data_IF_353750990486
#
_entry.id   IF_353750990486
#
_cell.length_a   1.000
_cell.length_b   1.000
_cell.length_c   1.000
_cell.angle_alpha   90.00
_cell.angle_beta   90.00
_cell.angle_gamma   90.00
#
_symmetry.space_group_name_H-M   'P 1'
#
loop_
_entity.id
_entity.type
_entity.pdbx_description
1 polymer ?
#
# COMPACT_ATOMS: atom_id res chain seq x y z
N UNK A 1 1.37 -16.69 -37.68
CA UNK A 1 2.74 -16.25 -36.52
C UNK A 1 1.74 -16.56 -35.72
N UNK A 2 2.29 -16.78 -34.56
CA UNK A 2 1.45 -16.86 -33.41
C UNK A 2 2.13 -15.62 -32.67
N UNK A 3 0.99 -14.83 -31.65
CA UNK A 3 1.48 -13.72 -30.97
C UNK A 3 2.06 -14.14 -29.73
N UNK A 4 3.33 -13.25 -29.35
CA UNK A 4 4.13 -13.95 -28.15
C UNK A 4 3.28 -13.76 -26.64
N UNK A 5 3.72 -14.40 -25.75
CA UNK A 5 3.10 -14.75 -24.04
C UNK A 5 3.05 -13.28 -24.14
N UNK A 6 2.05 -13.06 -22.91
CA UNK A 6 1.71 -11.73 -22.42
C UNK A 6 1.36 -10.35 -23.64
N UNK A 7 0.78 -10.85 -24.79
CA UNK A 7 0.52 -10.03 -25.93
C UNK A 7 -1.18 -10.24 -25.90
N UNK A 8 -1.56 -9.15 -25.64
CA UNK A 8 -3.18 -8.61 -25.74
C UNK A 8 -4.08 -8.71 -27.10
N UNK A 9 -4.92 -9.99 -27.00
CA UNK A 9 -6.17 -9.81 -27.99
C UNK A 9 -7.46 -9.69 -27.79
N UNK A 10 -8.01 -9.02 -28.84
CA UNK A 10 -8.73 -8.51 -28.66
C UNK A 10 -9.93 -9.36 -29.33
N UNK A 11 -11.29 -9.48 -29.05
CA UNK A 11 -12.62 -10.13 -29.17
C UNK A 11 -13.35 -9.09 -30.23
N UNK A 12 -13.70 -9.93 -31.33
CA UNK A 12 -14.72 -9.04 -32.69
C UNK A 12 -15.93 -9.25 -32.10
N UNK A 13 -16.52 -7.75 -32.18
CA UNK A 13 -17.81 -7.58 -32.18
C UNK A 13 -18.98 -8.15 -31.08
N UNK A 14 -17.68 -7.69 -29.37
CA UNK A 14 -18.37 -8.17 -28.49
C UNK A 14 -18.68 -6.82 -27.46
N UNK A 15 -19.95 -6.79 -26.67
CA UNK A 15 -19.89 -5.27 -25.76
C UNK A 15 -20.32 -6.37 -24.18
N UNK A 16 -19.59 -5.79 -23.53
CA UNK A 16 -18.61 -4.99 -23.81
C UNK A 16 -17.56 -5.46 -24.16
N UNK A 17 -16.09 -4.52 -24.40
CA UNK A 17 -14.89 -4.86 -25.01
C UNK A 17 -14.06 -6.00 -24.02
N UNK A 18 -13.49 -7.44 -25.05
CA UNK A 18 -13.14 -8.16 -23.87
C UNK A 18 -11.27 -8.21 -24.57
N UNK A 19 -10.65 -7.49 -23.91
CA UNK A 19 -9.55 -8.12 -24.17
C UNK A 19 -8.90 -9.68 -23.03
N UNK A 20 -7.96 -10.34 -23.86
CA UNK A 20 -7.39 -11.29 -23.31
C UNK A 20 -6.49 -11.49 -23.29
N UNK A 21 -5.21 -11.99 -22.44
CA UNK A 21 -4.14 -11.73 -22.70
C UNK A 21 -3.73 -13.23 -22.55
N UNK A 22 -2.27 -14.01 -23.55
CA UNK A 22 -1.37 -14.58 -23.46
C UNK A 22 -1.05 -15.24 -22.54
N UNK A 23 -1.18 -16.48 -22.57
CA UNK A 23 -0.65 -17.02 -21.17
C UNK A 23 0.58 -18.07 -21.55
N UNK A 24 -0.24 -18.97 -22.07
CA UNK A 24 1.02 -19.98 -22.79
C UNK A 24 0.71 -20.37 -24.52
N UNK A 25 1.42 -20.78 -24.83
CA UNK A 25 1.24 -21.67 -26.49
C UNK A 25 1.28 -23.52 -26.03
N UNK A 26 0.65 -23.74 -26.73
CA UNK A 26 -0.07 -25.15 -26.20
C UNK A 26 0.46 -26.09 -27.74
N UNK A 27 0.59 -25.50 -28.56
CA UNK A 27 0.97 -26.43 -29.78
C UNK A 27 0.04 -26.36 -30.74
N UNK A 28 -0.02 -27.15 -32.21
CA UNK A 28 -0.95 -26.67 -32.96
C UNK A 28 -1.27 -25.21 -33.78
N UNK A 29 -0.75 -24.26 -33.55
CA UNK A 29 -1.01 -22.67 -33.59
C UNK A 29 -2.08 -22.12 -32.82
N UNK A 30 -2.29 -23.03 -31.40
CA UNK A 30 -2.89 -22.42 -30.31
C UNK A 30 -2.19 -21.80 -29.44
N UNK A 31 -3.20 -20.78 -28.66
CA UNK A 31 -2.79 -19.81 -27.41
C UNK A 31 -3.64 -20.05 -26.46
N UNK A 32 -3.04 -20.48 -25.22
CA UNK A 32 -3.97 -20.07 -23.79
C UNK A 32 -4.06 -19.10 -23.70
N UNK A 33 -5.17 -18.10 -23.58
CA UNK A 33 -5.48 -16.80 -22.77
C UNK A 33 -5.96 -16.70 -21.34
N UNK A 34 -6.06 -15.57 -21.09
CA UNK A 34 -6.69 -14.93 -19.81
C UNK A 34 -7.52 -14.10 -19.82
N UNK A 35 -8.86 -13.92 -19.69
CA UNK A 35 -9.78 -13.00 -19.97
C UNK A 35 -9.37 -11.85 -18.90
N UNK A 36 -10.03 -10.46 -19.17
CA UNK A 36 -10.20 -9.79 -18.32
C UNK A 36 -11.16 -8.99 -17.96
N UNK A 37 -12.40 -9.29 -18.70
CA UNK A 37 -13.38 -9.21 -18.35
C UNK A 37 -14.40 -10.67 -18.48
N UNK A 38 -15.44 -10.84 -17.92
CA UNK A 38 -16.65 -12.07 -18.17
C UNK A 38 -16.26 -12.48 -19.79
N UNK A 39 -16.72 -13.86 -19.50
CA UNK A 39 -16.66 -14.91 -20.83
C UNK A 39 -17.84 -15.32 -21.15
N UNK A 40 -19.05 -14.83 -20.15
CA UNK A 40 -20.80 -15.04 -20.76
C UNK A 40 -20.37 -14.95 -22.44
N UNK A 41 -21.28 -15.39 -23.24
CA UNK A 41 -21.65 -15.11 -24.57
C UNK A 41 -20.36 -15.24 -25.59
N UNK A 42 -19.49 -15.97 -25.00
CA UNK A 42 -18.65 -16.58 -25.87
C UNK A 42 -18.73 -17.88 -26.59
N UNK A 43 -18.52 -17.50 -27.90
CA UNK A 43 -18.79 -19.00 -28.92
C UNK A 43 -17.58 -19.09 -29.29
N UNK A 44 -17.43 -20.90 -30.36
CA UNK A 44 -16.18 -21.18 -30.39
C UNK A 44 -16.64 -20.91 -31.77
N UNK A 45 -15.01 -19.99 -32.65
CA UNK A 45 -14.78 -20.27 -33.59
C UNK A 45 -15.21 -18.34 -34.19
N UNK A 46 -15.58 -17.79 -32.65
CA UNK A 46 -15.27 -15.99 -32.78
C UNK A 46 -13.88 -15.82 -33.20
N UNK A 47 -13.86 -14.34 -33.75
CA UNK A 47 -12.80 -13.51 -34.69
C UNK A 47 -12.18 -13.31 -33.09
N UNK A 48 -10.22 -13.62 -33.21
CA UNK A 48 -9.40 -12.85 -32.10
C UNK A 48 -8.66 -12.03 -33.19
N UNK A 49 -8.22 -10.53 -32.31
CA UNK A 49 -7.46 -9.59 -32.95
C UNK A 49 -6.19 -9.87 -32.41
N UNK A 50 -5.02 -9.96 -32.82
CA UNK A 50 -4.02 -9.88 -32.11
C UNK A 50 -3.42 -7.87 -32.31
N UNK A 51 -3.59 -7.32 -30.90
CA UNK A 51 -3.32 -5.79 -30.84
C UNK A 51 -1.89 -6.07 -31.43
N UNK A 52 -0.83 -6.81 -31.54
CA UNK A 52 0.55 -6.94 -31.82
C UNK A 52 1.80 -6.62 -30.53
N UNK A 53 1.04 -6.49 -28.96
CA UNK A 53 1.60 -5.63 -27.70
C UNK A 53 1.08 -6.15 -26.76
N UNK A 54 1.77 -6.32 -25.48
CA UNK A 54 0.93 -6.28 -24.36
C UNK A 54 -0.10 -5.40 -24.05
N UNK A 55 -1.12 -5.43 -22.89
CA UNK A 55 -2.23 -4.31 -22.57
C UNK A 55 -1.30 -3.42 -22.27
N UNK A 56 -1.69 -2.25 -23.16
CA UNK A 56 -1.34 -0.67 -23.03
C UNK A 56 -2.44 0.18 -22.48
N UNK A 57 -1.79 1.13 -21.40
CA UNK A 57 -2.80 1.87 -21.00
C UNK A 57 -2.45 3.22 -20.67
N UNK A 58 -3.06 4.44 -20.65
CA UNK A 58 -3.09 5.42 -20.53
C UNK A 58 -2.24 5.96 -19.45
N UNK A 59 -1.05 6.74 -19.82
CA UNK A 59 -0.19 7.24 -18.52
C UNK A 59 0.40 8.75 -18.54
N UNK A 60 0.91 9.27 -17.27
CA UNK A 60 0.63 10.87 -17.69
C UNK A 60 -0.18 11.47 -16.73
N UNK A 61 -0.16 13.11 -16.49
CA UNK A 61 -0.55 13.53 -15.80
C UNK A 61 -2.24 14.00 -15.91
N UNK A 62 -2.85 13.60 -16.94
CA UNK A 62 -4.05 13.59 -18.08
C UNK A 62 -4.80 11.97 -17.08
N UNK A 63 -4.35 11.29 -16.38
CA UNK A 63 -4.82 10.71 -15.88
C UNK A 63 -4.92 10.51 -13.91
N UNK A 64 -4.62 11.47 -13.67
CA UNK A 64 -5.12 12.55 -11.91
C UNK A 64 -5.90 13.10 -11.99
N UNK A 65 -6.76 12.54 -10.77
CA UNK A 65 -8.02 12.58 -10.65
C UNK A 65 -8.79 11.53 -11.37
N UNK A 66 -8.74 10.32 -11.98
CA UNK A 66 -9.70 9.43 -13.16
C UNK A 66 -9.67 8.36 -12.45
N UNK A 67 -10.12 7.80 -12.37
CA UNK A 67 -10.74 6.41 -12.15
C UNK A 67 -10.17 5.20 -13.81
N UNK A 68 -9.15 4.49 -13.53
CA UNK A 68 -9.18 3.81 -14.55
C UNK A 68 -9.22 2.16 -14.14
N UNK A 69 -9.61 1.52 -15.30
CA UNK A 69 -9.91 -0.20 -15.11
C UNK A 69 -8.48 -0.90 -15.61
N UNK A 70 -8.61 -2.10 -15.36
CA UNK A 70 -7.16 -2.72 -15.46
C UNK A 70 -6.65 -2.91 -16.95
N UNK A 71 -7.00 -2.63 -17.98
CA UNK A 71 -6.78 -2.30 -19.38
C UNK A 71 -6.79 -0.52 -19.85
N UNK A 72 -6.99 -0.33 -19.01
CA UNK A 72 -6.87 1.93 -18.63
C UNK A 72 -7.72 2.70 -19.11
N UNK A 73 -9.09 1.78 -19.46
CA UNK A 73 -10.35 2.74 -19.82
C UNK A 73 -10.88 3.46 -18.19
N UNK A 74 -11.56 4.26 -18.82
CA UNK A 74 -12.10 5.22 -17.41
C UNK A 74 -13.21 4.46 -17.21
N UNK A 75 -13.68 4.70 -15.86
CA UNK A 75 -14.59 3.98 -15.81
C UNK A 75 -15.75 5.03 -14.25
N UNK A 76 -15.04 6.44 -14.70
CA UNK A 76 -16.08 7.09 -13.64
C UNK A 76 -16.38 8.32 -14.57
N UNK A 77 -16.88 8.10 -15.85
CA UNK A 77 -17.96 8.72 -16.43
C UNK A 77 -17.67 9.83 -16.87
N UNK A 78 -16.51 10.42 -16.77
CA UNK A 78 -16.07 11.56 -17.43
C UNK A 78 -15.52 11.83 -18.68
N UNK A 79 -16.17 11.18 -19.15
CA UNK A 79 -15.34 11.07 -20.76
C UNK A 79 -14.13 10.42 -21.16
N UNK A 80 -13.71 10.36 -22.21
CA UNK A 80 -11.89 9.72 -22.30
C UNK A 80 -10.81 10.60 -21.87
N UNK A 81 -9.44 9.48 -21.47
CA UNK A 81 -8.24 10.37 -21.22
C UNK A 81 -7.80 10.43 -22.25
N UNK A 82 -7.60 11.85 -22.42
CA UNK A 82 -6.64 12.10 -23.54
C UNK A 82 -5.03 12.30 -23.31
N UNK A 83 -4.82 10.96 -23.26
CA UNK A 83 -3.19 11.38 -22.65
C UNK A 83 -2.45 10.70 -23.91
N UNK A 84 -1.44 11.70 -24.03
CA UNK A 84 -0.80 11.63 -24.79
C UNK A 84 0.40 10.35 -24.92
N UNK A 85 0.47 9.72 -24.33
CA UNK A 85 1.65 8.50 -24.12
C UNK A 85 0.93 7.58 -23.88
N UNK A 86 0.74 5.80 -24.13
CA UNK A 86 0.59 4.84 -24.00
C UNK A 86 2.03 3.91 -23.02
N UNK A 87 1.29 3.33 -22.45
CA UNK A 87 2.81 2.68 -21.83
C UNK A 87 2.22 1.22 -21.44
N UNK A 88 2.98 0.28 -21.73
CA UNK A 88 2.53 -1.63 -21.78
C UNK A 88 2.70 -1.87 -19.84
N UNK A 89 1.50 -2.40 -19.31
CA UNK A 89 1.51 -2.82 -18.09
C UNK A 89 2.46 -4.44 -17.75
N UNK A 90 3.12 -4.19 -18.78
CA UNK A 90 4.54 -5.67 -18.47
C UNK A 90 5.52 -4.73 -18.89
N UNK A 91 6.65 -4.74 -17.92
CA UNK A 91 8.03 -4.25 -18.11
C UNK A 91 9.10 -4.95 -17.27
N UNK A 92 10.26 -4.79 -17.49
CA UNK A 92 10.91 -5.66 -16.72
C UNK A 92 11.49 -4.78 -15.24
N UNK A 93 11.97 -5.29 -14.41
CA UNK A 93 12.59 -4.23 -13.12
C UNK A 93 13.78 -3.24 -13.83
N UNK A 94 13.89 -2.47 -12.89
CA UNK A 94 15.20 -1.45 -13.32
C UNK A 94 16.55 -2.38 -13.42
N UNK A 95 17.37 -2.23 -13.90
CA UNK A 95 18.87 -2.86 -13.63
C UNK A 95 19.39 -2.38 -12.45
N UNK A 96 20.21 -2.88 -12.35
CA UNK A 96 21.20 -2.96 -11.12
C UNK A 96 22.20 -1.66 -10.80
N UNK A 97 22.65 -1.29 -12.29
CA UNK A 97 23.16 -0.11 -12.64
C UNK A 97 22.13 1.36 -12.26
N UNK A 98 21.11 1.11 -12.47
CA UNK A 98 20.03 2.53 -12.19
C UNK A 98 18.85 2.70 -10.74
N UNK A 99 19.70 1.54 -10.07
CA UNK A 99 19.39 1.56 -8.91
C UNK A 99 20.04 2.40 -7.79
N UNK A 100 19.35 3.35 -6.87
CA UNK A 100 20.03 3.99 -5.86
C UNK A 100 20.26 3.55 -4.98
N UNK A 101 21.71 4.10 -4.44
CA UNK A 101 22.20 3.55 -3.14
C UNK A 101 21.84 4.13 -2.00
N UNK A 102 21.29 5.12 -1.67
CA UNK A 102 21.26 6.09 -1.20
C UNK A 102 19.71 5.78 -0.41
N UNK A 103 19.89 5.37 1.01
CA UNK A 103 18.67 5.18 2.01
C UNK A 103 18.84 6.78 3.24
N UNK A 104 17.26 7.28 2.93
CA UNK A 104 16.97 8.51 3.17
C UNK A 104 15.54 8.08 3.81
N UNK A 105 15.66 8.51 4.64
CA UNK A 105 14.43 8.66 5.79
C UNK A 105 12.82 9.43 4.69
N UNK A 106 11.89 8.86 4.64
CA UNK A 106 10.84 9.76 3.82
C UNK A 106 9.53 10.48 5.28
N UNK A 107 9.65 11.76 5.50
CA UNK A 107 8.99 12.26 6.93
C UNK A 107 7.99 12.42 6.57
N UNK A 108 6.71 11.57 7.10
CA UNK A 108 5.48 11.42 7.28
C UNK A 108 4.46 12.07 8.09
N UNK A 109 4.87 12.68 8.91
CA UNK A 109 4.51 13.47 9.41
C UNK A 109 4.13 13.23 10.78
N UNK A 110 4.14 12.10 10.93
CA UNK A 110 3.17 11.09 11.57
C UNK A 110 3.59 10.60 12.97
N UNK A 111 3.83 10.89 14.05
CA UNK A 111 4.31 10.79 14.72
C UNK A 111 4.74 9.01 15.27
N UNK A 112 4.22 8.24 15.52
CA UNK A 112 4.55 6.82 15.78
C UNK A 112 4.96 6.28 14.61
N UNK A 113 4.61 6.54 13.09
CA UNK A 113 4.99 6.20 12.24
C UNK A 113 7.25 6.87 12.04
N UNK A 114 6.97 8.13 12.09
CA UNK A 114 8.31 8.61 11.68
C UNK A 114 9.29 8.07 13.05
N UNK A 115 8.56 7.82 14.46
CA UNK A 115 9.49 7.93 15.50
C UNK A 115 9.95 6.01 15.39
N UNK A 116 8.83 5.39 15.33
CA UNK A 116 8.60 3.50 15.47
C UNK A 116 8.91 2.55 14.15
N UNK A 117 8.68 3.50 13.24
CA UNK A 117 8.30 2.76 12.19
C UNK A 117 8.37 2.77 10.53
N UNK A 118 9.85 4.14 11.13
CA UNK A 118 10.64 5.05 9.77
C UNK A 118 10.24 4.28 8.60
N UNK A 119 9.45 5.52 7.24
CA UNK A 119 9.64 4.51 6.04
C UNK A 119 11.38 5.17 5.18
N UNK A 120 11.50 4.33 4.19
CA UNK A 120 11.97 4.43 3.48
C UNK A 120 12.23 5.21 2.40
N UNK A 121 12.65 6.49 1.86
CA UNK A 121 12.15 7.08 0.18
C UNK A 121 12.50 5.47 -0.62
N UNK A 122 11.26 5.13 -1.39
CA UNK A 122 11.43 3.89 -2.35
C UNK A 122 11.02 2.86 -1.76
N UNK A 123 10.86 3.22 -0.31
CA UNK A 123 10.72 1.75 0.26
C UNK A 123 9.19 0.71 -0.06
N UNK A 124 9.09 -0.38 0.66
CA UNK A 124 8.01 -0.64 0.32
C UNK A 124 7.58 -1.23 1.60
N UNK A 125 6.36 -0.55 2.29
CA UNK A 125 5.72 -0.97 3.18
C UNK A 125 4.65 -1.74 3.57
N UNK A 126 4.55 -2.82 4.22
CA UNK A 126 3.22 -3.23 4.58
C UNK A 126 2.54 -2.08 5.67
N UNK A 127 1.37 -1.85 5.50
CA UNK A 127 0.14 -2.04 5.97
C UNK A 127 -0.51 -3.47 6.95
N UNK A 128 -0.48 -3.81 7.74
CA UNK A 128 -1.28 -4.98 8.37
C UNK A 128 -2.70 -4.05 9.36
N UNK A 129 -3.47 -4.82 9.33
CA UNK A 129 -4.30 -4.24 10.35
C UNK A 129 -6.05 -4.97 9.88
N UNK A 130 -7.04 -5.45 10.71
CA UNK A 130 -8.64 -5.72 10.37
C UNK A 130 -9.29 -4.81 9.38
N UNK A 131 -10.40 -5.43 9.72
CA UNK A 131 -11.48 -4.34 9.33
C UNK A 131 -11.78 -3.31 10.53
N UNK A 132 -11.80 -1.91 10.22
CA UNK A 132 -12.31 -1.28 11.35
C UNK A 132 -11.11 0.08 12.11
N UNK A 133 -9.98 -0.60 11.70
CA UNK A 133 -9.18 0.26 12.81
C UNK A 133 -7.99 1.30 12.01
N UNK A 134 -9.12 1.92 11.04
CA UNK A 134 -8.84 3.18 10.45
C UNK A 134 -7.31 2.91 9.31
N UNK A 135 -7.31 1.71 8.54
CA UNK A 135 -6.82 1.74 7.40
C UNK A 135 -6.73 3.15 5.95
N UNK A 136 -7.69 3.08 5.91
CA UNK A 136 -8.28 4.17 4.55
C UNK A 136 -7.95 5.18 5.25
N UNK A 137 -8.24 6.22 6.61
CA UNK A 137 -7.71 7.10 6.91
C UNK A 137 -6.61 7.29 7.21
N UNK A 138 -5.36 6.31 7.53
CA UNK A 138 -4.04 6.63 7.46
C UNK A 138 -3.35 6.81 6.21
N UNK A 139 -4.21 6.03 4.89
CA UNK A 139 -3.42 5.88 3.73
C UNK A 139 -3.63 6.82 3.05
N UNK A 140 -5.12 7.99 3.43
CA UNK A 140 -5.26 9.75 3.03
C UNK A 140 -4.47 10.74 3.70
N UNK A 141 -4.16 9.97 4.74
CA UNK A 141 -3.41 10.84 5.79
C UNK A 141 -2.21 11.08 5.06
N UNK A 142 -1.13 9.93 4.73
CA UNK A 142 -0.22 9.73 3.76
C UNK A 142 -0.11 10.59 2.61
N UNK A 143 -1.28 10.37 2.11
CA UNK A 143 -1.61 11.19 0.39
C UNK A 143 -1.41 12.27 0.79
N UNK A 144 -2.03 12.84 1.68
CA UNK A 144 -2.14 14.36 1.90
C UNK A 144 -1.21 15.06 2.25
N UNK A 145 -0.26 14.11 3.42
CA UNK A 145 1.02 14.79 3.99
C UNK A 145 1.98 14.88 3.01
N UNK A 146 2.36 13.86 2.69
CA UNK A 146 3.41 14.02 1.02
C UNK A 146 3.05 15.00 0.23
N UNK A 147 1.80 15.02 -0.44
CA UNK A 147 1.36 15.72 -1.39
C UNK A 147 1.45 16.88 -1.39
N UNK A 148 1.51 17.88 0.17
CA UNK A 148 1.92 19.18 0.85
C UNK A 148 3.50 19.00 1.24
N UNK A 149 4.19 18.27 1.43
CA UNK A 149 5.32 18.66 1.82
C UNK A 149 6.27 18.32 0.83
N UNK A 150 6.02 17.41 -0.06
CA UNK A 150 6.93 16.94 -1.11
C UNK A 150 6.53 17.06 -2.53
N UNK A 151 5.38 17.73 -2.80
CA UNK A 151 4.54 18.20 -4.30
C UNK A 151 4.56 16.84 -4.97
N UNK A 152 4.82 15.68 -4.30
CA UNK A 152 5.25 13.92 -5.50
C UNK A 152 3.11 13.85 -5.90
N UNK A 153 3.16 12.91 -6.76
CA UNK A 153 1.84 12.37 -7.22
C UNK A 153 2.00 11.31 -6.14
N UNK A 154 0.42 10.45 -5.79
CA UNK A 154 -0.12 9.35 -5.18
C UNK A 154 -0.52 8.35 -6.63
N UNK A 155 -0.41 7.18 -7.01
CA UNK A 155 -1.14 6.24 -7.42
C UNK A 155 -2.08 5.10 -6.78
N UNK A 156 -3.30 4.93 -6.82
CA UNK A 156 -4.03 4.30 -5.66
C UNK A 156 -4.30 3.00 -6.66
N UNK A 157 -3.82 1.77 -6.24
CA UNK A 157 -3.82 0.60 -7.18
C UNK A 157 -5.01 -0.09 -5.81
N UNK A 158 -7.10 -0.31 -6.93
CA UNK A 158 -7.68 -1.21 -5.85
C UNK A 158 -7.73 -2.50 -5.95
N UNK A 159 -6.94 -3.14 -5.56
CA UNK A 159 -6.43 -4.71 -6.30
C UNK A 159 -7.63 -5.56 -5.59
N UNK A 160 -8.93 -5.93 -6.11
CA UNK A 160 -9.59 -6.67 -5.20
C UNK A 160 -10.78 -6.21 -4.24
N UNK A 161 -10.72 -4.97 -4.34
CA UNK A 161 -11.23 -4.35 -3.12
C UNK A 161 -12.84 -4.39 -3.35
N UNK A 162 -13.66 -3.93 -2.28
CA UNK A 162 -15.12 -4.05 -2.52
C UNK A 162 -15.35 -2.44 -3.34
N UNK A 163 -16.15 -2.42 -4.35
CA UNK A 163 -16.71 -1.44 -5.23
C UNK A 163 -17.40 -0.44 -3.59
N UNK A 164 -17.52 -0.70 -2.95
CA UNK A 164 -18.38 0.18 -1.92
C UNK A 164 -17.28 1.12 -1.12
N UNK A 165 -16.61 0.31 -1.12
CA UNK A 165 -15.26 0.91 0.11
C UNK A 165 -14.08 2.04 -1.17
N UNK A 166 -13.88 1.55 -2.56
CA UNK A 166 -13.32 2.44 -3.40
C UNK A 166 -14.80 3.82 -3.82
N UNK A 167 -15.96 3.31 -3.85
CA UNK A 167 -16.76 4.64 -3.88
C UNK A 167 -16.90 5.80 -2.43
N UNK A 168 -16.58 5.29 -1.85
CA UNK A 168 -16.10 5.91 -0.38
C UNK A 168 -15.23 6.58 -0.60
N UNK A 169 -13.56 5.78 -0.38
CA UNK A 169 -12.50 6.65 -0.60
C UNK A 169 -12.81 7.69 -1.75
N UNK A 170 -13.38 7.24 -3.50
CA UNK A 170 -13.46 8.66 -3.87
C UNK A 170 -14.17 9.77 -3.76
N UNK A 171 -14.96 9.46 -3.19
CA UNK A 171 -16.30 10.53 -2.64
C UNK A 171 -15.32 11.17 -1.33
N UNK A 172 -14.58 10.73 -0.47
CA UNK A 172 -13.86 11.40 0.38
C UNK A 172 -12.56 11.67 -0.19
N UNK A 173 -11.97 11.61 -1.01
CA UNK A 173 -10.82 12.30 -1.70
C UNK A 173 -11.17 13.42 -2.47
N UNK A 174 -12.63 13.84 -3.02
CA UNK A 174 -13.13 14.64 -3.29
C UNK A 174 -13.40 15.29 -2.75
N UNK A 175 -13.99 15.61 -1.74
CA UNK A 175 -14.07 16.27 -0.31
C UNK A 175 -13.18 17.10 0.24
N UNK A 176 -12.22 15.93 0.28
CA UNK A 176 -10.47 16.63 1.03
C UNK A 176 -9.87 17.39 0.30
N UNK A 177 -10.44 17.31 -1.38
CA UNK A 177 -9.69 18.22 -2.10
C UNK A 177 -8.28 17.30 -2.89
N UNK A 178 -8.15 15.93 -2.72
CA UNK A 178 -7.05 15.54 -2.83
C UNK A 178 -7.51 14.81 -4.45
N UNK A 179 -8.31 14.99 -5.04
CA UNK A 179 -8.90 14.62 -6.08
C UNK A 179 -10.02 16.37 -6.47
N UNK A 180 -9.29 17.07 -6.99
CA UNK A 180 -10.25 18.30 -7.82
C UNK A 180 -11.21 18.00 -9.08
N UNK A 181 -12.71 17.74 -9.18
CA UNK A 181 -12.99 17.36 -10.35
C UNK A 181 -13.30 18.54 -11.22
N UNK A 182 -13.20 19.88 -10.62
CA UNK A 182 -13.31 20.83 -11.57
C UNK A 182 -12.14 21.89 -12.35
N UNK A 183 -10.64 21.30 -11.68
CA UNK A 183 -9.61 22.03 -12.09
C UNK A 183 -8.73 20.94 -12.37
N UNK A 184 -7.26 21.00 -12.58
CA UNK A 184 -6.46 20.13 -12.71
C UNK A 184 -5.50 19.85 -12.10
N UNK A 185 -5.76 19.66 -10.57
CA UNK A 185 -5.03 19.98 -9.36
C UNK A 185 -4.86 18.46 -8.63
N UNK A 186 -6.08 17.78 -9.14
CA UNK A 186 -5.88 16.14 -8.43
C UNK A 186 -4.72 15.74 -8.40
N UNK A 187 -4.13 15.42 -6.77
CA UNK A 187 -3.11 14.79 -6.83
C UNK A 187 -2.42 13.29 -6.96
N UNK A 188 -3.66 12.34 -7.36
CA UNK A 188 -3.42 10.95 -7.23
C UNK A 188 -4.59 10.12 -8.50
N UNK A 189 -3.69 9.36 -8.97
CA UNK A 189 -4.78 9.00 -10.02
C UNK A 189 -5.63 7.49 -9.06
N UNK A 190 -6.68 6.85 -9.64
CA UNK A 190 -7.40 5.84 -9.23
C UNK A 190 -6.94 4.39 -10.29
N UNK A 191 -6.51 3.76 -9.97
CA UNK A 191 -6.87 2.17 -10.84
C UNK A 191 -7.35 1.02 -10.04
N UNK A 192 -8.58 0.80 -10.71
CA UNK A 192 -9.73 -0.29 -10.11
C UNK A 192 -9.85 -1.74 -10.45
N UNK A 193 -9.67 -2.56 -9.48
CA UNK A 193 -9.99 -4.34 -10.00
C UNK A 193 -10.34 -4.50 -9.29
N UNK A 194 -12.18 -4.83 -9.06
CA UNK A 194 -12.75 -4.91 -8.20
C UNK A 194 -13.00 -6.12 -8.05
N UNK A 195 -13.63 -6.76 -6.82
CA UNK A 195 -14.14 -8.40 -6.12
C UNK A 195 -14.89 -8.72 -6.87
N UNK A 196 -15.74 -8.08 -8.16
CA UNK A 196 -16.98 -8.48 -8.85
C UNK A 196 -15.90 -8.71 -10.57
N UNK A 197 -14.42 -8.48 -10.79
CA UNK A 197 -14.14 -8.58 -11.60
C UNK A 197 -13.48 -9.87 -12.00
N UNK A 198 -13.06 -10.62 -12.56
CA UNK A 198 -11.93 -12.10 -12.83
C UNK A 198 -11.47 -12.18 -12.70
N UNK A 199 -11.06 -13.27 -11.82
CA UNK A 199 -9.19 -13.11 -11.84
C UNK A 199 -8.40 -12.32 -12.62
N UNK A 200 -8.30 -12.88 -14.00
CA UNK A 200 -7.69 -12.62 -15.29
C UNK A 200 -7.29 -10.44 -14.71
N UNK A 201 -8.33 -9.76 -14.28
CA UNK A 201 -8.19 -8.54 -14.57
C UNK A 201 -7.63 -8.55 -12.72
N UNK A 202 -8.02 -8.94 -11.49
CA UNK A 202 -7.74 -8.44 -10.25
C UNK A 202 -5.82 -9.17 -10.07
N UNK A 203 -5.59 -10.22 -11.04
CA UNK A 203 -4.33 -10.39 -11.24
C UNK A 203 -3.26 -9.35 -11.80
N UNK A 204 -3.92 -8.32 -12.51
CA UNK A 204 -3.06 -7.40 -13.54
C UNK A 204 -3.20 -5.95 -13.19
N UNK A 205 -3.97 -6.28 -12.49
CA UNK A 205 -4.81 -4.26 -12.00
C UNK A 205 -3.43 -3.58 -11.03
N UNK A 206 -2.90 -4.55 -10.52
CA UNK A 206 -1.63 -3.91 -9.78
C UNK A 206 -0.53 -3.53 -10.71
N UNK A 207 -0.67 -4.43 -11.58
CA UNK A 207 0.60 -3.71 -12.53
C UNK A 207 0.24 -2.56 -13.60
N UNK A 208 -0.88 -2.46 -13.62
CA UNK A 208 -1.60 -1.26 -14.18
C UNK A 208 -1.30 0.26 -13.60
N UNK A 209 -1.73 0.16 -12.38
CA UNK A 209 -1.25 0.75 -11.14
C UNK A 209 0.46 1.67 -10.77
N UNK A 210 0.85 0.04 -10.62
CA UNK A 210 2.29 0.30 -11.17
C UNK A 210 2.96 0.61 -12.22
N UNK A 211 2.22 0.94 -13.50
CA UNK A 211 2.80 1.41 -14.62
C UNK A 211 2.54 2.94 -14.70
N UNK A 212 1.40 3.51 -14.35
CA UNK A 212 0.93 4.45 -13.70
C UNK A 212 1.98 5.00 -12.97
N UNK A 213 2.68 4.62 -11.83
CA UNK A 213 3.53 5.51 -11.54
C UNK A 213 4.51 5.29 -11.83
N UNK A 214 5.44 4.11 -12.62
CA UNK A 214 6.68 4.25 -12.93
C UNK A 214 6.74 5.07 -14.33
N UNK A 215 5.85 5.82 -15.01
CA UNK A 215 6.13 6.73 -15.97
C UNK A 215 6.23 8.04 -14.85
N UNK A 216 5.50 8.32 -13.68
CA UNK A 216 5.61 9.85 -12.87
C UNK A 216 7.58 9.35 -12.68
N UNK A 217 7.97 8.63 -12.37
CA UNK A 217 9.44 8.14 -11.90
C UNK A 217 9.80 8.16 -12.74
N UNK A 218 9.73 7.90 -13.51
CA UNK A 218 11.37 7.49 -15.05
C UNK A 218 10.76 8.71 -16.48
N UNK A 219 9.66 8.75 -16.53
CA UNK A 219 9.18 10.48 -17.38
C UNK A 219 9.80 11.57 -16.49
N UNK A 220 8.65 11.55 -15.69
CA UNK A 220 8.31 12.94 -14.97
C UNK A 220 9.85 13.22 -13.58
N UNK A 221 10.31 12.42 -13.60
CA UNK A 221 11.46 12.03 -12.52
C UNK A 221 11.06 12.39 -11.06
N UNK A 222 9.43 12.37 -10.71
CA UNK A 222 9.22 12.59 -9.01
C UNK A 222 9.43 11.27 -8.25
N UNK A 223 9.54 11.64 -7.20
CA UNK A 223 8.49 10.95 -5.76
C UNK A 223 7.34 10.49 -5.58
N UNK A 224 7.27 9.35 -6.20
CA UNK A 224 5.17 8.78 -6.24
C UNK A 224 5.48 7.87 -5.00
N UNK A 225 4.15 8.15 -4.60
CA UNK A 225 3.31 7.17 -3.81
C UNK A 225 2.53 6.19 -4.56
N UNK A 226 2.97 4.97 -4.21
CA UNK A 226 1.84 3.87 -4.40
C UNK A 226 1.68 3.01 -3.72
N UNK A 227 -0.08 2.86 -3.34
CA UNK A 227 -0.92 2.49 -2.33
C UNK A 227 -1.51 1.36 -3.36
N UNK A 228 -1.68 0.11 -2.90
CA UNK A 228 -1.93 -1.15 -3.46
C UNK A 228 -2.75 -1.90 -2.40
N UNK A 229 -4.31 -1.43 -2.70
CA UNK A 229 -5.07 -2.67 -1.60
C UNK A 229 -5.92 -3.28 -2.27
N UNK A 230 -5.69 -4.68 -2.53
CA UNK A 230 -4.86 -5.09 -1.50
C UNK A 230 -4.00 -6.09 -1.58
N UNK A 231 -2.65 -6.04 -1.67
CA UNK A 231 -1.72 -6.82 -2.25
C UNK A 231 -2.06 -8.16 -2.12
N UNK A 232 -2.54 -9.01 -1.45
CA UNK A 232 -2.91 -10.35 -0.62
C UNK A 232 -4.15 -10.98 -2.18
N UNK A 233 -4.19 -9.81 -2.63
CA UNK A 233 -5.82 -9.98 -3.34
C UNK A 233 -5.00 -10.49 -4.70
N UNK A 234 -3.72 -10.00 -5.03
CA UNK A 234 -3.12 -9.97 -6.43
C UNK A 234 -2.45 -11.09 -6.20
N UNK A 235 -2.01 -12.19 -4.99
CA UNK A 235 -1.59 -13.52 -5.14
C UNK A 235 -2.79 -14.05 -5.04
N UNK A 236 -4.08 -14.51 -4.83
CA UNK A 236 -5.28 -15.10 -4.37
C UNK A 236 -5.42 -15.08 -5.78
N UNK A 237 -6.03 -13.85 -6.72
CA UNK A 237 -6.27 -14.03 -8.17
C UNK A 237 -5.33 -14.68 -9.20
N UNK A 238 -3.52 -14.43 -9.07
CA UNK A 238 -2.75 -15.85 -9.28
C UNK A 238 -3.04 -16.78 -8.84
N UNK A 239 -3.33 -17.50 -7.89
CA UNK A 239 -3.94 -18.76 -7.68
C UNK A 239 -4.74 -19.23 -8.60
N UNK A 240 -6.07 -18.32 -8.27
CA UNK A 240 -7.09 -18.79 -9.33
C UNK A 240 -6.78 -18.82 -10.97
N UNK A 241 -6.16 -17.68 -11.25
CA UNK A 241 -5.55 -18.44 -12.65
C UNK A 241 -4.93 -19.23 -13.06
N UNK A 242 -3.38 -19.49 -12.07
CA UNK A 242 -2.96 -20.70 -11.55
C UNK A 242 -3.82 -22.20 -12.07
N UNK A 243 -4.87 -22.55 -11.07
CA UNK A 243 -5.83 -23.27 -11.33
C UNK A 243 -6.21 -23.69 -12.60
N UNK A 244 -6.63 -22.62 -13.50
CA UNK A 244 -7.40 -22.80 -14.42
C UNK A 244 -6.59 -22.71 -15.78
N UNK A 245 -4.83 -22.64 -15.46
CA UNK A 245 -3.82 -22.78 -16.29
C UNK A 245 -3.94 -24.34 -16.59
N UNK A 246 -4.54 -25.31 -15.39
CA UNK A 246 -3.75 -26.38 -15.11
C UNK A 246 -2.92 -26.77 -14.39
N UNK A 247 -1.94 -25.69 -14.07
CA UNK A 247 -0.63 -25.98 -13.07
C UNK A 247 -1.23 -26.96 -11.92
N UNK A 248 -0.19 -27.20 -11.72
CA UNK A 248 -0.11 -28.08 -10.54
C UNK A 248 -0.40 -27.28 -9.28
N UNK A 249 -1.29 -27.23 -8.35
CA UNK A 249 -1.00 -25.99 -7.35
C UNK A 249 0.40 -26.82 -5.88
N UNK A 250 0.56 -25.94 -5.52
CA UNK A 250 1.66 -25.49 -4.63
C UNK A 250 1.27 -25.68 -2.95
N UNK A 251 2.12 -25.33 -2.28
CA UNK A 251 1.31 -25.36 -0.96
C UNK A 251 0.50 -24.62 -0.41
N UNK A 252 -0.61 -24.81 0.43
CA UNK A 252 -1.85 -24.34 0.78
C UNK A 252 -2.79 -23.92 -0.43
N UNK A 253 -2.08 -24.30 -1.62
CA UNK A 253 -3.02 -24.14 -2.85
C UNK A 253 -2.98 -22.97 -3.72
N UNK A 254 -1.90 -22.16 -3.35
CA UNK A 254 -0.67 -21.11 -3.93
C UNK A 254 -0.37 -21.75 -5.62
N UNK A 255 -0.39 -21.17 -6.46
CA UNK A 255 0.41 -21.25 -7.51
C UNK A 255 1.85 -21.39 -7.42
N UNK A 256 2.17 -22.04 -8.33
CA UNK A 256 4.19 -22.76 -7.94
C UNK A 256 5.00 -21.53 -8.39
N UNK A 257 4.33 -20.40 -9.42
CA UNK A 257 5.18 -19.59 -9.39
C UNK A 257 4.65 -18.11 -8.51
N UNK A 258 4.46 -18.27 -7.54
CA UNK A 258 3.83 -17.55 -6.25
C UNK A 258 5.38 -16.79 -6.36
N UNK A 259 6.55 -16.94 -5.85
CA UNK A 259 7.68 -16.17 -5.15
C UNK A 259 8.16 -15.41 -6.58
N UNK A 260 7.91 -15.57 -8.24
CA UNK A 260 8.65 -15.47 -9.14
C UNK A 260 7.51 -14.27 -9.36
N UNK A 261 6.12 -14.46 -9.51
CA UNK A 261 5.40 -13.70 -9.76
C UNK A 261 4.99 -12.25 -9.15
N UNK A 262 5.05 -12.66 -7.55
CA UNK A 262 5.06 -11.38 -6.50
C UNK A 262 6.37 -10.74 -6.70
N UNK A 263 7.76 -11.35 -6.90
CA UNK A 263 8.91 -10.72 -7.23
C UNK A 263 9.03 -9.84 -8.28
N UNK A 264 8.55 -10.42 -9.61
CA UNK A 264 8.83 -9.59 -10.91
C UNK A 264 8.07 -8.75 -10.49
N UNK A 265 6.50 -8.50 -9.65
CA UNK A 265 6.26 -6.86 -9.47
C UNK A 265 6.74 -6.15 -8.19
N UNK A 266 7.65 -6.07 -7.19
CA UNK A 266 7.87 -5.88 -6.16
C UNK A 266 9.27 -5.26 -6.71
N UNK A 267 10.16 -6.12 -7.37
CA UNK A 267 11.29 -5.44 -7.67
C UNK A 267 11.22 -3.99 -8.66
N UNK A 268 10.25 -4.14 -9.19
CA UNK A 268 9.88 -2.68 -10.43
C UNK A 268 9.59 -1.29 -9.09
N UNK A 269 9.31 -1.88 -7.97
CA UNK A 269 9.17 -0.92 -6.52
C UNK A 269 10.21 -0.55 -6.46
N UNK A 270 11.25 0.71 -6.93
CA UNK A 270 12.39 0.50 -6.20
C UNK A 270 12.06 2.29 -6.51
N UNK A 271 13.79 2.79 -5.88
CA UNK A 271 14.10 3.84 -6.41
C UNK A 271 15.08 3.97 -7.37
N UNK A 272 15.23 4.98 -8.44
CA UNK A 272 15.91 4.56 -9.66
C UNK A 272 16.80 6.11 -9.64
N UNK A 273 17.94 6.48 -10.30
CA UNK A 273 18.91 7.59 -10.14
C UNK A 273 17.73 8.61 -10.54
N UNK A 274 16.62 8.28 -11.49
CA UNK A 274 15.48 9.57 -11.87
C UNK A 274 14.26 9.81 -10.69
N UNK A 275 13.86 9.38 -9.91
CA UNK A 275 13.19 9.28 -8.97
C UNK A 275 12.59 8.22 -8.03
N UNK A 276 11.49 8.07 -7.45
CA UNK A 276 11.56 7.19 -6.68
C UNK A 276 9.99 6.31 -6.34
N UNK A 277 9.70 5.22 -6.28
CA UNK A 277 8.12 4.95 -5.72
C UNK A 277 8.13 4.05 -5.02
N UNK A 278 7.66 5.24 -3.56
CA UNK A 278 7.53 4.58 -2.06
C UNK A 278 6.38 3.93 -1.90
N UNK A 279 5.88 2.39 -1.68
CA UNK A 279 4.71 1.92 -1.90
C UNK A 279 4.10 1.89 -0.53
N UNK A 280 2.96 2.17 -0.14
CA UNK A 280 2.02 1.10 1.02
C UNK A 280 1.08 0.38 0.71
N UNK A 281 1.12 -0.87 0.66
CA UNK A 281 0.38 -2.20 0.62
C UNK A 281 -0.27 -2.64 1.64
N UNK A 282 -1.75 -2.59 1.66
CA UNK A 282 -1.94 -3.27 2.38
C UNK A 282 -2.27 -4.61 2.48
N UNK A 283 -2.26 -5.51 3.52
CA UNK A 283 -1.88 -6.91 3.51
C UNK A 283 -2.58 -7.67 4.37
N UNK A 284 -3.75 -8.13 3.92
CA UNK A 284 -4.97 -8.94 4.49
C UNK A 284 -3.93 -10.35 4.53
N UNK A 285 -3.98 -10.81 6.47
CA UNK A 285 -3.26 -12.12 6.55
C UNK A 285 -4.37 -13.00 6.54
N UNK A 286 -4.62 -14.23 6.00
CA UNK A 286 -5.69 -15.09 5.89
C UNK A 286 -5.57 -15.87 7.33
N UNK A 287 -6.70 -16.15 8.43
CA UNK A 287 -6.72 -16.71 9.28
C UNK A 287 -5.60 -16.33 10.17
N UNK A 288 -5.35 -14.94 10.73
CA UNK A 288 -4.15 -14.13 11.32
C UNK A 288 -2.84 -15.33 11.32
N UNK A 289 -2.83 -15.86 10.07
CA UNK A 289 -1.64 -16.82 10.17
C UNK A 289 -0.23 -16.32 9.23
N UNK A 290 0.44 -15.42 9.95
CA UNK A 290 1.64 -14.99 9.26
C UNK A 290 2.74 -16.00 8.59
N UNK A 291 2.65 -17.15 8.69
CA UNK A 291 3.68 -18.53 7.86
C UNK A 291 2.59 -18.44 7.19
N UNK A 292 2.15 -18.08 6.50
CA UNK A 292 1.32 -18.62 5.34
C UNK A 292 1.81 -18.15 3.60
N UNK A 293 2.51 -18.63 3.16
CA UNK A 293 3.33 -18.40 1.74
C UNK A 293 2.66 -17.43 1.17
N UNK A 294 1.84 -16.75 0.75
CA UNK A 294 1.65 -15.03 0.75
C UNK A 294 2.13 -14.04 1.23
N UNK A 295 1.54 -13.91 2.34
CA UNK A 295 2.22 -13.08 3.28
C UNK A 295 3.53 -13.43 3.73
N UNK A 296 4.39 -14.62 3.77
CA UNK A 296 5.61 -14.68 3.84
C UNK A 296 6.79 -14.33 2.88
N UNK A 297 5.82 -14.71 1.62
CA UNK A 297 6.58 -14.70 0.34
C UNK A 297 6.81 -12.76 0.18
N UNK A 298 5.37 -11.82 0.79
CA UNK A 298 5.34 -10.72 0.53
C UNK A 298 6.17 -9.96 1.72
N UNK A 299 6.38 -10.59 2.82
CA UNK A 299 7.05 -10.36 4.05
C UNK A 299 8.80 -9.86 3.13
N UNK A 300 9.19 -10.95 2.80
CA UNK A 300 10.65 -10.90 2.12
C UNK A 300 11.28 -9.36 1.11
N UNK A 301 9.88 -8.42 0.58
CA UNK A 301 10.32 -7.73 -0.35
C UNK A 301 10.13 -6.18 0.69
N UNK A 302 9.43 -6.04 2.32
CA UNK A 302 9.35 -5.13 2.79
C UNK A 302 10.38 -4.44 2.93
N UNK A 303 10.69 -3.17 3.37
CA UNK A 303 11.39 -2.67 4.25
C UNK A 303 11.08 -2.18 5.75
N UNK A 304 9.58 -1.72 5.91
CA UNK A 304 8.86 -1.62 6.93
C UNK A 304 7.47 -2.38 7.16
N UNK A 305 7.00 -2.27 8.25
CA UNK A 305 5.69 -2.99 8.89
C UNK A 305 5.23 -2.22 9.77
N UNK A 306 3.56 -1.69 9.13
CA UNK A 306 2.73 -0.95 10.00
C UNK A 306 1.62 -1.59 10.22
N UNK A 307 1.91 -2.13 11.69
CA UNK A 307 0.33 -3.13 12.42
C UNK A 307 -0.50 -2.06 13.26
N UNK A 308 -1.71 -2.40 12.34
CA UNK A 308 -2.72 -1.65 13.04
C UNK A 308 -3.52 -2.73 13.98
N UNK A 309 -3.71 -2.19 15.04
CA UNK A 309 -3.96 -2.79 16.26
C UNK A 309 -5.51 -2.35 16.51
N UNK A 310 -6.35 -3.85 16.40
CA UNK A 310 -7.76 -3.72 17.37
C UNK A 310 -7.72 -2.97 18.50
N UNK A 311 -6.91 -3.78 19.53
CA UNK A 311 -7.12 -3.45 20.70
C UNK A 311 -6.48 -1.89 21.34
N UNK A 312 -5.81 -1.35 20.22
CA UNK A 312 -5.26 0.25 20.25
C UNK A 312 -6.71 1.12 19.93
N UNK A 313 -7.22 0.62 18.51
CA UNK A 313 -8.28 1.43 18.60
C UNK A 313 -9.64 1.97 19.43
N UNK A 314 -9.66 0.83 20.04
CA UNK A 314 -10.66 0.59 21.13
C UNK A 314 -10.50 1.26 22.55
N UNK A 315 -9.22 1.96 22.31
CA UNK A 315 -8.64 2.97 23.75
C UNK A 315 -8.79 4.20 23.04
N UNK A 316 -9.49 4.14 21.51
CA UNK A 316 -9.18 5.39 21.19
C UNK A 316 -8.20 6.66 20.98
N UNK A 317 -7.23 5.23 20.72
CA UNK A 317 -6.18 6.02 19.97
C UNK A 317 -6.01 6.09 18.44
N UNK A 318 -5.70 6.95 18.18
CA UNK A 318 -5.95 7.13 16.79
C UNK A 318 -4.25 7.85 15.88
N UNK A 319 -3.91 7.48 15.09
CA UNK A 319 -3.88 6.17 14.27
C UNK A 319 -3.66 5.01 15.29
N UNK A 320 -4.15 3.60 15.20
CA UNK A 320 -4.24 2.63 15.89
C UNK A 320 -2.86 1.88 15.97
N UNK A 321 -1.79 2.30 15.33
CA UNK A 321 -0.42 1.72 14.76
C UNK A 321 -0.17 1.47 16.54
N UNK A 322 0.31 -0.11 16.30
CA UNK A 322 1.13 -1.09 17.44
C UNK A 322 2.24 -0.69 17.38
N UNK A 323 3.06 -0.29 18.37
CA UNK A 323 4.09 0.55 18.84
C UNK A 323 5.43 -0.46 19.16
N UNK A 324 4.93 -1.86 19.51
CA UNK A 324 6.10 -2.82 19.31
C UNK A 324 5.69 -3.69 18.52
N UNK A 325 4.90 -4.00 17.05
CA UNK A 325 4.76 -4.83 16.48
C UNK A 325 4.76 -4.21 15.07
N UNK A 326 5.07 -3.07 15.03
CA UNK A 326 5.42 -2.53 14.09
C UNK A 326 7.30 -2.20 13.82
N UNK A 327 7.61 -2.70 12.90
CA UNK A 327 9.37 -2.84 12.57
C UNK A 327 9.37 -1.67 11.57
N UNK A 328 10.41 -1.30 11.10
CA UNK A 328 11.62 -0.79 9.86
C UNK A 328 12.59 -1.12 9.99
N UNK A 329 13.13 -1.24 8.74
CA UNK A 329 14.91 -1.91 8.60
C UNK A 329 15.68 -0.67 8.64
N UNK A 330 15.15 0.23 8.54
CA UNK A 330 16.01 1.61 8.66
C UNK A 330 15.71 1.95 9.79
N UNK A 331 15.44 2.10 10.79
CA UNK A 331 15.58 1.78 12.66
C UNK A 331 16.84 1.47 13.08
N UNK A 332 18.17 2.02 12.28
CA UNK A 332 19.28 1.77 12.65
C UNK A 332 19.97 3.52 12.90
N UNK A 333 20.79 2.88 14.22
CA UNK A 333 21.35 4.28 14.25
C UNK A 333 22.19 4.68 13.53
N UNK A 334 22.99 4.38 12.20
CA UNK A 334 23.19 4.59 11.18
C UNK A 334 23.36 5.59 10.29
N UNK A 335 21.58 4.92 10.14
CA UNK A 335 20.68 5.65 8.91
C UNK A 335 19.98 7.03 10.09
N UNK A 336 19.06 6.75 11.10
CA UNK A 336 18.21 7.24 11.57
C UNK A 336 18.88 8.41 12.43
N UNK A 337 20.54 8.05 12.70
CA UNK A 337 21.12 8.79 13.95
C UNK A 337 20.72 7.98 15.14
N UNK A 338 21.99 8.14 16.48
CA UNK A 338 21.97 7.98 17.72
C UNK A 338 20.60 8.07 18.97
N UNK A 339 20.88 9.72 18.60
CA UNK A 339 19.53 10.61 18.85
C UNK A 339 17.99 9.53 18.97
N UNK A 340 17.96 9.74 17.38
CA UNK A 340 16.23 9.49 16.90
C UNK A 340 16.60 7.81 17.50
N UNK A 341 17.49 6.93 17.20
CA UNK A 341 17.80 5.65 17.94
C UNK A 341 17.28 5.18 18.83
N UNK A 342 18.14 5.90 20.12
CA UNK A 342 17.87 6.05 21.55
C UNK A 342 16.36 6.23 22.12
N UNK A 343 16.13 7.43 21.43
CA UNK A 343 14.40 7.52 22.02
C UNK A 343 13.68 6.52 21.61
N UNK A 344 13.66 6.46 20.08
CA UNK A 344 12.51 4.74 19.73
C UNK A 344 12.22 3.89 21.02
N UNK A 345 13.64 3.08 20.82
CA UNK A 345 14.63 2.23 21.82
C UNK A 345 14.01 2.67 23.16
N UNK A 346 13.77 3.86 23.76
CA UNK A 346 13.42 4.06 24.99
C UNK A 346 11.96 3.86 24.74
N UNK A 347 11.25 4.07 24.27
CA UNK A 347 9.79 4.37 24.00
C UNK A 347 9.51 3.01 23.82
N UNK A 348 9.92 1.95 23.28
CA UNK A 348 9.53 0.67 23.38
C UNK A 348 9.70 0.03 24.26
N UNK A 349 10.99 0.15 25.11
CA UNK A 349 11.49 -0.42 26.55
C UNK A 349 10.03 -0.41 27.04
N UNK A 350 9.46 0.83 27.50
CA UNK A 350 8.64 1.41 28.46
C UNK A 350 7.52 0.56 28.35
N UNK A 351 7.17 0.86 26.93
CA UNK A 351 5.48 0.36 26.48
C UNK A 351 5.93 -1.24 26.57
N UNK A 352 6.96 -2.26 26.17
CA UNK A 352 7.08 -3.63 26.75
C UNK A 352 7.14 -3.87 28.45
N UNK A 353 7.94 -2.90 28.99
CA UNK A 353 7.70 -3.42 30.53
C UNK A 353 6.31 -3.07 31.12
N UNK A 354 5.20 -1.89 29.88
CA UNK A 354 4.00 -1.48 30.47
C UNK A 354 2.98 -2.85 30.36
N UNK A 355 3.37 -3.52 29.22
CA UNK A 355 2.67 -4.70 28.86
C UNK A 355 3.00 -5.90 29.91
N UNK A 356 4.14 -6.02 29.96
CA UNK A 356 4.56 -7.05 31.06
C UNK A 356 3.95 -6.82 32.85
N UNK A 357 3.18 -5.91 32.88
CA UNK A 357 2.94 -5.05 34.03
C UNK A 357 1.24 -5.43 33.95
N UNK A 358 0.53 -5.45 32.55
CA UNK A 358 -0.72 -5.26 32.58
C UNK A 358 -1.32 -6.55 33.14
N UNK A 359 -1.17 -7.33 33.24
CA UNK A 359 -1.70 -8.66 33.64
C UNK A 359 -0.96 -9.12 35.27
N UNK A 360 -0.66 -8.13 35.71
CA UNK A 360 -0.27 -7.78 37.34
C UNK A 360 -1.32 -7.11 37.87
N UNK A 361 -1.25 -6.20 37.51
CA UNK A 361 -2.40 -4.90 37.35
C UNK A 361 -3.72 -5.34 37.70
N UNK A 362 -3.93 -6.27 36.18
CA UNK A 362 -5.60 -6.56 36.19
C UNK A 362 -6.16 -7.88 37.07
N UNK A 363 -4.96 -8.56 37.95
CA UNK A 363 -5.12 -9.22 39.41
C UNK A 363 -4.93 -8.88 40.38
N UNK A 364 -3.75 -8.35 41.13
CA UNK A 364 -3.40 -7.66 42.14
C UNK A 364 -3.84 -5.89 41.73
N UNK A 365 -4.24 -5.58 40.92
CA UNK A 365 -4.86 -3.89 41.37
C UNK A 365 -3.36 -2.74 41.37
N UNK A 366 -3.48 -2.18 40.56
CA UNK A 366 -2.35 -0.65 40.67
C UNK A 366 -1.38 -0.61 42.11
N UNK A 367 -2.07 -1.06 43.14
CA UNK A 367 -1.95 -0.54 44.55
C UNK A 367 -0.46 -1.33 45.09
N UNK A 368 -0.57 -2.63 44.62
CA UNK A 368 0.26 -3.90 44.83
C UNK A 368 1.86 -3.29 43.94
N UNK A 369 1.77 -2.79 43.13
CA UNK A 369 3.57 -2.02 42.26
C UNK A 369 3.95 -1.14 43.01
N UNK A 370 5.25 -1.94 43.13
CA UNK A 370 6.50 -0.66 43.63
C UNK A 370 6.18 0.63 43.11
N UNK A 371 7.15 1.63 43.65
CA UNK A 371 6.83 3.44 42.97
C UNK A 371 7.60 3.12 41.97
N UNK A 372 8.55 2.27 41.07
CA UNK A 372 8.76 2.66 40.08
C UNK A 372 8.44 1.98 39.27
N UNK A 373 7.61 0.96 39.19
CA UNK A 373 6.65 0.33 38.70
C UNK A 373 5.55 1.38 38.14
N UNK A 374 5.15 1.96 38.70
CA UNK A 374 3.79 3.18 38.94
C UNK A 374 4.12 4.11 37.89
N UNK A 375 5.75 4.40 38.42
CA UNK A 375 6.15 5.75 37.85
C UNK A 375 5.94 5.10 35.62
N UNK A 376 6.55 3.89 35.60
CA UNK A 376 6.63 3.43 34.66
C UNK A 376 5.56 2.84 33.91
N UNK A 377 4.49 2.59 34.39
CA UNK A 377 3.08 2.33 33.92
C UNK A 377 2.24 4.19 33.43
N UNK A 378 2.91 5.40 34.33
CA UNK A 378 2.61 6.54 34.13
C UNK A 378 3.32 6.98 33.14
N UNK A 379 4.74 7.16 32.79
CA UNK A 379 5.12 7.18 31.43
C UNK A 379 4.52 6.64 30.34
N UNK A 380 4.15 5.22 30.31
CA UNK A 380 4.09 4.33 29.20
C UNK A 380 2.43 4.64 28.93
N UNK A 381 1.46 5.18 29.95
CA UNK A 381 0.06 5.34 29.56
C UNK A 381 0.37 6.98 28.43
N UNK A 382 1.46 7.99 29.42
CA UNK A 382 1.33 9.15 28.69
C UNK A 382 2.14 8.78 27.14
N UNK A 383 2.96 8.15 27.26
CA UNK A 383 3.09 7.81 25.83
C UNK A 383 2.17 7.00 24.76
N UNK A 384 2.09 6.03 25.35
CA UNK A 384 0.42 5.34 24.11
C UNK A 384 -0.23 6.86 23.97
N UNK A 385 -0.88 7.50 25.09
CA UNK A 385 -1.96 8.70 24.39
C UNK A 385 -0.43 9.77 23.37
N UNK A 386 0.47 10.08 23.34
CA UNK A 386 1.00 11.09 22.89
C UNK A 386 1.54 10.23 21.45
N UNK A 387 1.76 8.92 21.24
CA UNK A 387 1.51 8.34 19.96
C UNK A 387 0.35 9.28 18.96
N UNK A 388 -0.57 9.29 19.76
CA UNK A 388 -2.17 9.59 18.90
C UNK A 388 -1.58 11.01 18.41
N UNK A 389 -2.32 11.30 17.22
CA UNK A 389 -2.18 12.52 16.31
C UNK A 389 -3.97 12.74 15.63
N UNK A 390 -4.39 13.74 15.59
CA UNK A 390 -5.24 14.01 15.23
C UNK A 390 -5.12 14.72 13.39
N UNK A 391 -5.26 13.87 12.18
CA UNK A 391 -5.26 13.47 11.02
C UNK A 391 -6.26 14.86 10.24
N UNK A 392 -5.43 15.65 9.50
CA UNK A 392 -5.93 16.39 8.74
C UNK A 392 -7.47 15.84 7.88
N UNK A 393 -6.96 14.46 7.73
CA UNK A 393 -7.96 13.59 6.91
C UNK A 393 -9.24 13.25 7.73
N UNK A 394 -9.08 12.97 8.90
CA UNK A 394 -10.12 13.12 9.68
C UNK A 394 -10.98 14.47 10.32
N UNK A 395 -10.60 15.29 10.27
CA UNK A 395 -11.62 16.80 11.00
C UNK A 395 -12.85 16.41 10.37
N UNK A 396 -13.21 16.12 9.42
CA UNK A 396 -14.73 16.26 8.97
C UNK A 396 -15.30 15.15 10.11
N UNK A 397 -14.55 14.44 10.33
CA UNK A 397 -15.06 13.34 11.22
C UNK A 397 -14.98 13.25 13.16
N UNK A 398 -13.44 14.02 13.23
CA UNK A 398 -13.36 14.35 14.65
C UNK A 398 -13.74 16.12 15.27
N UNK A 399 -13.88 16.65 14.09
CA UNK A 399 -13.71 18.21 14.74
C UNK A 399 -12.56 18.74 15.58
N UNK A 400 -11.59 17.80 15.16
CA UNK A 400 -10.12 18.48 15.82
C UNK A 400 -9.18 18.61 14.93
N UNK A 401 -8.60 19.69 14.60
CA UNK A 401 -7.58 20.28 13.57
C UNK A 401 -6.44 19.24 13.21
N UNK A 402 -6.50 19.51 12.12
CA UNK A 402 -5.25 18.22 11.76
C UNK A 402 -3.80 18.85 12.30
N UNK A 403 -2.90 17.74 12.41
CA UNK A 403 -1.56 18.65 12.74
C UNK A 403 -0.47 17.37 12.27
N UNK A 404 0.13 18.22 11.18
CA UNK A 404 1.49 17.94 10.87
C UNK A 404 2.97 17.62 11.78
N UNK A 405 3.30 16.71 12.14
CA UNK A 405 4.40 16.91 13.43
C UNK A 405 5.89 16.85 12.93
N UNK A 406 7.05 17.60 12.53
CA UNK A 406 7.74 17.28 12.10
C UNK A 406 8.75 16.19 13.08
N UNK A 407 9.50 15.37 12.39
CA UNK A 407 10.47 14.10 13.17
C UNK A 407 11.52 15.03 14.21
N UNK A 408 11.60 16.23 14.58
CA UNK A 408 12.66 16.70 14.93
C UNK A 408 11.46 17.00 16.08
N UNK A 409 10.64 17.48 15.96
CA UNK A 409 9.65 17.58 17.47
C UNK A 409 9.06 16.45 18.01
N UNK A 410 8.97 15.61 17.40
CA UNK A 410 8.32 13.99 17.77
C UNK A 410 9.63 13.85 18.89
N UNK A 411 11.05 13.84 18.27
CA UNK A 411 11.83 12.85 19.37
C UNK A 411 12.26 13.63 20.18
N UNK A 412 12.49 15.22 20.17
CA UNK A 412 11.98 15.86 21.49
C UNK A 412 11.19 15.92 22.25
N UNK A 413 9.86 15.75 21.75
CA UNK A 413 8.82 15.44 22.68
C UNK A 413 8.95 14.20 23.86
N UNK A 414 9.31 13.31 22.80
CA UNK A 414 9.00 11.51 23.51
C UNK A 414 10.44 11.60 24.09
N UNK A 415 11.70 12.11 23.71
CA UNK A 415 12.82 12.46 24.72
C UNK A 415 12.52 13.16 26.34
N UNK A 416 11.57 14.34 25.98
CA UNK A 416 11.81 14.93 27.15
C UNK A 416 10.38 14.07 28.58
N UNK A 417 9.33 12.91 27.77
CA UNK A 417 8.63 12.05 28.58
C UNK A 417 9.15 11.01 28.94
N UNK A 418 10.52 10.73 28.09
CA UNK A 418 11.74 9.51 28.82
C UNK A 418 12.80 10.15 29.52
N UNK A 419 12.45 11.09 29.78
CA UNK A 419 13.61 11.85 31.08
C UNK A 419 12.86 12.39 32.24
N UNK A 420 11.30 12.33 32.13
CA UNK A 420 10.44 12.51 33.07
C UNK A 420 10.37 13.68 33.69
N UNK A 421 10.74 14.61 32.63
CA UNK A 421 10.70 16.26 32.08
C UNK A 421 8.84 16.84 32.61
N UNK A 422 7.77 15.74 32.23
CA UNK A 422 6.20 15.62 31.54
C UNK A 422 5.63 15.40 33.07
N UNK A 423 6.79 14.40 34.03
CA UNK A 423 5.70 13.51 34.87
C UNK A 423 4.19 14.48 35.94
N UNK A 424 4.93 15.82 35.81
CA UNK A 424 4.09 16.91 36.84
C UNK A 424 2.12 16.93 35.59
N UNK A 425 2.35 16.98 34.50
CA UNK A 425 1.15 16.70 33.58
C UNK A 425 0.57 15.71 33.54
N UNK A 426 -0.80 16.07 33.19
CA UNK A 426 -1.88 14.39 33.50
C UNK A 426 -1.74 13.80 32.19
N UNK A 427 -2.20 12.32 32.07
CA UNK A 427 -2.38 11.66 30.91
C UNK A 427 -2.71 12.09 29.69
#
# INVERSE_FOLDING_TARGET
DLPPILNALEVENRSPRLVLEVAQHLGESSVRTIAMDGTEGLVRGQKCVDVGSPIKIPVGPETLGRIINVIGEPIDERGPINAKMLSSIHADAPDFEDMSTEQEILETGIKVVDLLAPYARGGKIGLFGGAGVGKTVLIMELINNIARAHGGYSVFAGVGERTREGNDLYHEMIQTGVVDLKGNNSKVALVYGQMNEPPGARARVALTGLTVAEYFRDEEGQDVLLFIDNIFRFTQAGSEVSALLGRIPSAVGYQPTLATDMGTMQERITTTKKGSITSVQAIYVPADDLTDPAPATTFAHLDATTVLSRGIAELGIYPAVDPLDSMSRILDPNIVGTEHYTVAKGVQKILQDYRSLQDIIAILGMDELSEDDRLTVARARKISRFLSQPFQMAEVFTGHEGKLVPPKDTIKGFQKILKGELDHIPE
#
